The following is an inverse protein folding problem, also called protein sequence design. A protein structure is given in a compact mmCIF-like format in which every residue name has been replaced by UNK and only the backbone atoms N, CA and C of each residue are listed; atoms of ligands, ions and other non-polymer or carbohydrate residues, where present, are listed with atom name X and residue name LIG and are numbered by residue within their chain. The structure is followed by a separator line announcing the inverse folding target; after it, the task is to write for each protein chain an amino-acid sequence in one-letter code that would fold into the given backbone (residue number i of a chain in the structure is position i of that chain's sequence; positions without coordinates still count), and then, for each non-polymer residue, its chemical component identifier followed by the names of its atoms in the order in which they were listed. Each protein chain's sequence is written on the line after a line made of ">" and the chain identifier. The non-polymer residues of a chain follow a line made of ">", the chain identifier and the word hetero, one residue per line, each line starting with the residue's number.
data_IF_186781846685
#
_entry.id   IF_186781846685
#
_cell.length_a   1.000
_cell.length_b   1.000
_cell.length_c   1.000
_cell.angle_alpha   90.00
_cell.angle_beta   90.00
_cell.angle_gamma   90.00
#
_symmetry.space_group_name_H-M   'P 1'
#
loop_
_entity.id
_entity.type
_entity.pdbx_description
1 polymer ?
#
# COMPACT_ATOMS: atom_id res chain seq x y z
N UNK A 1 10.95 2.23 22.06
CA UNK A 1 9.72 2.78 22.67
C UNK A 1 8.11 2.13 22.79
N UNK A 2 8.38 0.64 22.62
CA UNK A 2 7.07 -0.27 22.48
C UNK A 2 6.67 0.04 23.78
N UNK A 3 5.12 -1.01 24.05
CA UNK A 3 4.72 -1.13 25.14
C UNK A 3 4.50 -2.96 25.11
N UNK A 4 3.73 -3.26 23.86
CA UNK A 4 3.73 -4.74 23.88
C UNK A 4 3.24 -4.94 21.98
N UNK A 5 3.60 -5.82 21.82
CA UNK A 5 3.63 -6.63 20.51
C UNK A 5 2.55 -7.68 20.60
N UNK A 6 1.68 -7.84 19.61
CA UNK A 6 0.39 -8.92 19.52
C UNK A 6 0.26 -9.28 17.98
N UNK A 7 0.12 -10.80 17.74
CA UNK A 7 0.33 -11.26 16.90
C UNK A 7 -1.39 -11.11 16.09
N UNK A 8 -1.36 -10.77 15.15
CA UNK A 8 -2.35 -9.99 14.51
C UNK A 8 -3.28 -11.66 13.19
N UNK A 9 -4.31 -11.83 13.72
CA UNK A 9 -5.44 -13.06 13.29
C UNK A 9 -6.06 -12.38 11.51
N UNK A 10 -5.55 -12.00 10.61
CA UNK A 10 -6.17 -11.80 9.89
C UNK A 10 -6.59 -13.08 9.11
N UNK A 11 -6.65 -13.68 10.11
CA UNK A 11 -7.38 -15.39 9.14
C UNK A 11 -6.27 -16.76 9.55
N UNK A 12 -6.47 -17.61 10.77
CA UNK A 12 -5.68 -18.72 10.93
C UNK A 12 -6.25 -19.29 10.13
N UNK A 13 -7.20 -19.33 9.93
CA UNK A 13 -7.65 -20.66 8.87
C UNK A 13 -7.54 -20.16 7.68
N UNK A 14 -7.14 -19.03 6.89
CA UNK A 14 -5.92 -19.50 5.44
C UNK A 14 -4.52 -19.02 5.65
N UNK A 15 -4.04 -18.49 6.57
CA UNK A 15 -2.90 -18.40 6.66
C UNK A 15 -1.75 -17.96 5.46
N UNK A 16 -2.52 -16.35 5.42
CA UNK A 16 -1.90 -15.56 3.83
C UNK A 16 -0.66 -15.05 4.28
N UNK A 17 -1.18 -14.13 5.34
CA UNK A 17 0.04 -13.27 6.08
C UNK A 17 0.75 -13.42 7.39
N UNK A 18 1.67 -13.34 8.01
CA UNK A 18 2.31 -12.90 9.51
C UNK A 18 2.70 -11.65 9.90
N UNK A 19 1.23 -11.07 10.44
CA UNK A 19 1.69 -9.65 10.74
C UNK A 19 1.50 -9.45 12.20
N UNK A 20 1.70 -8.25 12.95
CA UNK A 20 1.70 -8.02 14.54
C UNK A 20 1.25 -6.44 14.49
N UNK A 21 0.33 -6.17 15.79
CA UNK A 21 0.24 -5.21 16.14
C UNK A 21 1.06 -4.71 17.35
N UNK A 22 1.29 -3.67 17.36
CA UNK A 22 1.93 -2.99 17.85
C UNK A 22 1.64 -1.83 19.13
N UNK A 23 1.85 -1.91 20.32
CA UNK A 23 1.29 -0.66 20.77
C UNK A 23 2.55 0.20 21.26
N UNK A 24 2.32 1.27 20.90
CA UNK A 24 3.36 2.38 21.72
C UNK A 24 3.49 3.42 22.97
N UNK A 25 4.30 3.15 23.36
CA UNK A 25 4.20 4.06 24.89
C UNK A 25 3.43 5.16 24.96
N UNK A 26 2.87 6.05 23.87
CA UNK A 26 2.30 7.02 23.71
C UNK A 26 0.65 6.57 23.51
N UNK A 27 0.20 5.72 23.38
CA UNK A 27 -0.90 4.99 23.19
C UNK A 27 -1.48 4.70 21.75
N UNK A 28 -0.71 5.13 20.58
CA UNK A 28 -0.35 4.88 19.59
C UNK A 28 -0.42 3.49 19.01
N UNK A 29 -0.70 3.06 17.84
CA UNK A 29 -0.70 1.62 17.47
C UNK A 29 0.06 1.27 16.29
N UNK A 30 0.40 0.43 15.85
CA UNK A 30 0.99 0.60 14.52
C UNK A 30 0.82 -1.28 14.05
N UNK A 31 1.14 -1.30 12.87
CA UNK A 31 1.22 -2.68 12.28
C UNK A 31 2.55 -3.00 11.55
N UNK A 32 3.19 -4.02 12.22
CA UNK A 32 4.66 -4.42 12.03
C UNK A 32 4.17 -5.41 11.27
N UNK A 33 5.30 -5.36 10.24
CA UNK A 33 4.99 -6.73 8.80
C UNK A 33 6.39 -7.30 9.06
N UNK A 34 6.73 -8.83 8.62
CA UNK A 34 7.80 -9.44 8.59
C UNK A 34 7.99 -10.10 7.38
N UNK A 35 9.28 -10.20 7.48
CA UNK A 35 9.70 -10.90 5.84
C UNK A 35 9.39 -12.77 5.89
N UNK A 36 8.51 -13.04 4.95
CA UNK A 36 8.20 -14.33 5.29
C UNK A 36 7.73 -14.95 4.17
N UNK A 37 7.99 -15.86 4.20
CA UNK A 37 7.62 -17.19 2.58
C UNK A 37 7.18 -16.62 1.26
N UNK A 38 6.22 -16.37 1.49
CA UNK A 38 5.37 -15.04 0.30
C UNK A 38 5.39 -14.20 -0.20
N UNK A 39 5.83 -13.27 1.36
CA UNK A 39 6.27 -12.01 1.06
C UNK A 39 7.33 -11.45 1.73
N UNK A 40 8.54 -12.03 1.30
CA UNK A 40 10.37 -11.84 1.84
C UNK A 40 10.15 -10.45 1.73
N UNK A 41 9.68 -9.30 0.38
CA UNK A 41 10.28 -8.31 0.24
C UNK A 41 9.06 -7.14 1.31
N UNK A 42 7.98 -8.02 1.50
CA UNK A 42 7.06 -7.18 2.47
C UNK A 42 7.36 -5.92 3.81
N UNK A 43 8.01 -6.52 4.24
CA UNK A 43 9.08 -4.98 4.79
C UNK A 43 9.59 -4.23 4.44
N UNK A 44 10.09 -4.13 3.04
CA UNK A 44 10.99 -3.25 2.26
C UNK A 44 10.20 -2.25 1.34
N UNK A 45 9.07 -3.00 0.92
CA UNK A 45 7.84 -2.55 0.20
C UNK A 45 6.75 -1.94 1.06
N UNK A 46 6.68 -1.90 1.92
CA UNK A 46 6.12 -0.81 2.72
C UNK A 46 6.76 0.21 2.95
N UNK A 47 8.04 -0.06 3.17
CA UNK A 47 8.95 1.88 2.99
C UNK A 47 9.00 2.28 1.68
N UNK A 48 9.77 1.41 1.43
CA UNK A 48 10.08 1.76 -0.74
C UNK A 48 8.74 2.57 -0.87
N UNK A 49 7.19 1.89 -0.96
CA UNK A 49 6.27 2.61 -1.34
C UNK A 49 5.86 3.58 -0.60
N UNK A 50 6.28 3.94 0.79
CA UNK A 50 6.14 5.18 1.78
C UNK A 50 6.64 6.50 1.06
N UNK A 51 8.28 5.86 0.61
CA UNK A 51 8.96 6.92 0.42
C UNK A 51 8.79 7.45 -1.05
N UNK A 52 8.09 6.58 -1.95
CA UNK A 52 7.60 6.98 -3.63
C UNK A 52 6.45 7.44 -2.89
N UNK A 53 5.69 7.37 -2.49
CA UNK A 53 4.35 8.05 -2.39
C UNK A 53 5.26 9.33 -1.69
N UNK A 54 5.69 9.76 -0.54
CA UNK A 54 6.23 11.14 -0.43
C UNK A 54 7.14 12.09 -1.82
N UNK A 55 7.87 11.31 -2.45
CA UNK A 55 8.11 11.62 -3.73
C UNK A 55 7.34 12.33 -4.88
N UNK A 56 6.31 11.30 -4.82
CA UNK A 56 5.59 11.96 -6.09
C UNK A 56 4.56 12.97 -4.89
N UNK A 57 4.36 13.13 -3.88
CA UNK A 57 3.37 14.34 -3.29
C UNK A 57 2.09 13.41 -3.36
N UNK A 58 1.70 12.44 -3.41
CA UNK A 58 0.37 11.32 -3.33
C UNK A 58 0.11 11.72 -1.88
N UNK A 59 0.82 11.72 -0.54
CA UNK A 59 0.93 11.64 0.75
C UNK A 59 -0.39 10.81 1.27
N UNK A 60 -0.35 9.73 0.57
CA UNK A 60 -1.66 8.49 0.86
C UNK A 60 -1.39 7.42 1.49
N UNK A 61 -0.01 7.28 1.52
CA UNK A 61 1.04 5.68 2.22
C UNK A 61 0.82 6.59 3.59
N UNK A 62 0.74 5.56 4.80
CA UNK A 62 0.52 6.04 6.18
C UNK A 62 2.59 6.43 6.67
N UNK A 63 2.63 7.04 7.08
CA UNK A 63 4.04 6.92 7.94
C UNK A 63 4.55 5.42 8.18
N UNK A 64 5.49 4.95 7.63
CA UNK A 64 6.06 3.23 7.56
C UNK A 64 7.27 3.43 8.23
N UNK A 65 8.13 3.06 9.30
CA UNK A 65 9.57 2.97 9.78
C UNK A 65 9.74 1.87 9.67
N UNK A 66 11.28 1.75 8.45
CA UNK A 66 12.62 0.15 9.12
C UNK A 66 12.83 0.37 10.26
N UNK A 67 12.31 -0.70 11.21
CA UNK A 67 12.87 -1.08 12.36
C UNK A 67 14.09 -2.24 12.78
N UNK A 68 14.71 -2.39 13.18
CA UNK A 68 15.62 -3.58 13.63
C UNK A 68 14.67 -3.71 15.04
N UNK A 69 14.14 -5.25 15.06
CA UNK A 69 13.25 -5.83 16.81
C UNK A 69 13.63 -6.90 17.01
N UNK A 70 14.35 -7.27 18.33
CA UNK A 70 14.68 -8.49 18.76
C UNK A 70 13.88 -9.46 18.76
N UNK A 71 14.14 -10.50 18.03
CA UNK A 71 13.19 -11.59 17.73
C UNK A 71 13.21 -12.23 18.48
N UNK A 72 13.49 -12.61 19.60
CA UNK A 72 12.63 -13.10 21.32
C UNK A 72 11.37 -12.06 21.50
N UNK A 73 11.41 -11.28 21.32
CA UNK A 73 10.13 -10.70 21.60
C UNK A 73 9.14 -11.04 20.65
N UNK A 74 9.05 -11.34 19.57
CA UNK A 74 8.32 -12.06 18.31
C UNK A 74 7.98 -13.05 18.60
N UNK A 75 8.69 -14.34 18.88
CA UNK A 75 8.72 -15.41 19.32
C UNK A 75 8.10 -15.68 20.57
N UNK A 76 8.41 -14.88 21.57
CA UNK A 76 7.40 -14.53 22.95
C UNK A 76 6.07 -14.00 22.20
N UNK A 77 5.57 -12.94 21.57
CA UNK A 77 4.46 -12.57 21.22
C UNK A 77 3.69 -13.41 20.29
N UNK A 78 4.10 -14.67 19.95
CA UNK A 78 3.76 -15.61 18.78
C UNK A 78 3.21 -16.42 19.81
N UNK A 79 3.83 -16.51 20.81
CA UNK A 79 3.53 -18.08 21.94
C UNK A 79 2.04 -17.52 23.10
N UNK A 80 1.97 -16.11 22.79
CA UNK A 80 0.79 -15.44 23.70
C UNK A 80 -0.21 -15.36 23.43
N UNK A 81 -1.39 -15.07 24.00
CA UNK A 81 -2.92 -14.82 23.68
C UNK A 81 -2.95 -13.93 22.43
N UNK A 82 -3.29 -15.04 21.22
CA UNK A 82 -4.34 -14.02 19.83
C UNK A 82 -5.28 -13.58 20.97
N UNK A 83 -5.34 -12.13 21.06
CA UNK A 83 -6.77 -11.39 20.90
C UNK A 83 -7.87 -11.95 19.78
N UNK A 84 -9.09 -12.48 20.24
CA UNK A 84 -10.16 -11.76 19.27
C UNK A 84 -10.72 -10.67 19.80
N UNK A 85 -11.38 -9.59 18.76
CA UNK A 85 -11.81 -8.60 19.50
C UNK A 85 -13.43 -9.43 19.48
N UNK A 86 -13.47 -9.68 20.61
CA UNK A 86 -15.21 -9.77 21.10
C UNK A 86 -16.01 -11.77 21.22
N UNK A 87 -15.02 -12.57 21.10
CA UNK A 87 -14.80 -13.98 21.41
C UNK A 87 -14.68 -14.47 22.34
N UNK A 88 -15.74 -15.53 22.74
CA UNK A 88 -15.48 -16.20 23.92
C UNK A 88 -14.53 -17.41 24.15
N UNK A 89 -13.75 -17.55 25.51
CA UNK A 89 -13.06 -18.14 25.46
C UNK A 89 -13.42 -19.63 24.21
N UNK A 90 -12.27 -20.19 23.44
CA UNK A 90 -13.02 -21.68 22.35
C UNK A 90 -11.21 -22.66 23.25
N UNK A 91 -11.38 -23.61 23.51
CA UNK A 91 -10.41 -24.55 23.30
C UNK A 91 -10.20 -24.95 21.72
N UNK A 92 -9.98 -24.07 20.71
CA UNK A 92 -9.08 -23.57 20.01
C UNK A 92 -8.17 -22.33 19.76
N UNK A 93 -8.01 -21.73 21.01
CA UNK A 93 -6.57 -20.72 21.22
C UNK A 93 -5.60 -21.42 21.50
N UNK A 94 -5.57 -22.53 22.21
CA UNK A 94 -4.35 -23.37 22.48
C UNK A 94 -3.90 -23.99 20.73
N UNK A 95 -4.56 -24.40 20.38
CA UNK A 95 -4.23 -24.50 18.89
C UNK A 95 -3.66 -23.86 17.61
N UNK A 96 -4.17 -22.67 18.41
CA UNK A 96 -3.91 -21.13 17.31
C UNK A 96 -3.23 -20.72 17.53
N UNK A 97 -2.35 -20.64 18.93
CA UNK A 97 -0.76 -20.34 19.65
C UNK A 97 -0.33 -21.23 19.02
N UNK A 98 -0.02 -22.63 19.02
CA UNK A 98 1.09 -23.51 18.85
C UNK A 98 0.71 -23.23 17.11
N UNK A 99 0.00 -23.18 16.27
CA UNK A 99 -0.07 -22.92 14.98
C UNK A 99 0.77 -21.46 14.46
N UNK A 100 0.49 -20.38 15.08
CA UNK A 100 0.71 -19.41 14.84
C UNK A 100 2.62 -19.48 15.14
N UNK A 101 2.80 -20.04 16.33
CA UNK A 101 4.39 -19.89 16.49
C UNK A 101 5.00 -20.86 15.77
N UNK A 102 4.50 -22.17 15.51
CA UNK A 102 5.27 -22.90 14.39
C UNK A 102 4.91 -22.27 13.20
N UNK A 103 4.09 -21.18 12.43
CA UNK A 103 4.04 -20.98 11.40
C UNK A 103 4.83 -19.70 11.28
N UNK A 104 5.07 -19.13 12.54
CA UNK A 104 6.42 -17.86 12.61
C UNK A 104 7.87 -18.38 12.03
N UNK A 105 7.95 -19.53 13.19
CA UNK A 105 8.71 -20.63 13.33
C UNK A 105 9.82 -21.03 11.93
N UNK A 106 9.09 -21.38 10.94
CA UNK A 106 9.03 -22.10 10.07
C UNK A 106 9.13 -20.45 8.72
N UNK A 107 8.15 -20.16 8.73
CA UNK A 107 7.94 -19.05 7.46
C UNK A 107 9.29 -17.40 7.35
N UNK A 108 9.69 -17.57 9.33
CA UNK A 108 10.16 -16.21 9.20
C UNK A 108 11.48 -16.56 10.00
N UNK A 109 11.62 -17.59 10.88
CA UNK A 109 13.00 -17.52 11.13
C UNK A 109 13.81 -18.54 10.58
N UNK A 110 13.22 -20.18 9.98
CA UNK A 110 13.93 -20.83 9.48
C UNK A 110 13.66 -20.78 7.75
N UNK A 111 13.30 -19.56 7.13
CA UNK A 111 13.44 -19.62 5.68
C UNK A 111 13.95 -18.65 5.77
N UNK A 112 14.86 -19.29 4.36
CA UNK A 112 16.31 -18.88 4.15
C UNK A 112 16.34 -17.84 3.04
N UNK A 113 14.86 -17.50 2.75
CA UNK A 113 15.51 -16.19 2.18
C UNK A 113 14.77 -14.79 3.01
N UNK A 114 14.19 -15.18 4.04
CA UNK A 114 13.73 -14.19 5.10
C UNK A 114 14.96 -13.95 6.07
N UNK A 115 15.89 -14.88 6.38
CA UNK A 115 17.03 -15.28 7.14
C UNK A 115 18.07 -13.54 6.59
N UNK A 116 18.15 -13.31 5.29
CA UNK A 116 18.96 -11.82 4.95
C UNK A 116 18.47 -10.96 5.73
N UNK A 117 17.35 -11.09 6.22
CA UNK A 117 16.77 -9.97 7.60
C UNK A 117 16.95 -10.33 8.61
N UNK A 118 17.37 -11.39 9.15
CA UNK A 118 18.42 -11.55 10.50
C UNK A 118 19.65 -11.24 10.59
N UNK A 119 19.98 -10.62 11.76
CA UNK A 119 21.29 -10.03 11.77
C UNK A 119 21.66 -9.63 13.36
N UNK A 120 22.65 -9.62 13.79
CA UNK A 120 22.56 -9.24 15.50
C UNK A 120 23.06 -8.20 16.04
N UNK A 121 22.46 -7.27 17.13
CA UNK A 121 22.85 -6.55 17.44
C UNK A 121 24.57 -6.24 17.78
N UNK A 122 24.96 -5.14 17.56
CA UNK A 122 26.20 -5.33 17.71
C UNK A 122 26.43 -4.92 18.92
N UNK A 123 25.80 -4.24 20.00
CA UNK A 123 25.36 -3.43 21.52
C UNK A 123 25.49 -4.46 22.48
N UNK A 124 23.70 -5.00 21.81
CA UNK A 124 23.61 -6.55 23.06
C UNK A 124 23.80 -7.53 22.84
N UNK A 125 24.49 -7.72 21.15
CA UNK A 125 24.41 -9.28 20.79
C UNK A 125 23.21 -10.31 20.76
N UNK A 126 21.82 -9.72 20.48
CA UNK A 126 21.40 -10.00 20.53
C UNK A 126 20.56 -10.36 19.07
N UNK A 127 19.82 -11.71 18.52
CA UNK A 127 19.57 -11.72 17.30
C UNK A 127 17.94 -10.79 16.64
N UNK A 128 18.14 -9.83 15.73
CA UNK A 128 17.31 -8.53 15.58
C UNK A 128 16.53 -9.56 14.08
N UNK A 129 15.38 -8.65 13.73
CA UNK A 129 14.55 -8.91 12.69
C UNK A 129 14.92 -7.85 11.84
N UNK A 130 14.95 -7.02 10.70
CA UNK A 130 14.48 -6.32 10.03
C UNK A 130 12.73 -6.32 9.87
N UNK A 131 12.24 -5.11 10.14
CA UNK A 131 10.50 -5.46 10.08
C UNK A 131 10.72 -3.95 9.78
N UNK A 132 8.76 -3.64 8.69
CA UNK A 132 8.19 -2.19 8.91
C UNK A 132 7.57 -2.22 10.08
N UNK A 133 7.20 -1.06 10.09
CA UNK A 133 6.20 -0.57 11.55
C UNK A 133 4.92 0.98 10.76
N UNK A 134 3.94 -0.32 10.19
CA UNK A 134 3.09 1.46 9.78
C UNK A 134 2.53 1.65 10.72
N UNK A 135 2.48 3.44 10.97
CA UNK A 135 1.13 3.93 11.70
C UNK A 135 -0.32 3.05 11.87
N UNK A 136 -0.91 2.45 13.06
CA UNK A 136 -2.03 2.22 12.81
C UNK A 136 -3.04 3.87 12.19
N UNK A 137 -3.94 3.23 11.51
CA UNK A 137 -5.05 4.52 10.84
C UNK A 137 -6.42 3.82 11.53
N UNK A 138 -7.26 5.30 12.07
CA UNK A 138 -8.85 5.16 12.35
C UNK A 138 -9.37 5.37 10.92
N UNK A 139 -10.51 4.96 11.08
CA UNK A 139 -11.74 5.49 9.77
C UNK A 139 -11.18 4.89 8.53
N UNK A 140 -10.89 3.68 8.41
CA UNK A 140 -10.37 2.89 7.13
C UNK A 140 -10.96 1.92 6.87
N UNK A 141 -12.01 1.82 5.79
CA UNK A 141 -13.00 0.88 5.28
C UNK A 141 -12.58 0.85 3.68
N UNK A 142 -13.12 -0.28 3.26
CA UNK A 142 -13.08 -0.61 1.32
C UNK A 142 -13.61 0.31 0.86
N UNK A 143 -12.65 0.68 0.27
CA UNK A 143 -13.14 1.59 -0.91
C UNK A 143 -14.55 1.18 -1.30
N UNK A 144 -14.83 -0.20 -1.80
CA UNK A 144 -15.95 -0.42 -2.70
C UNK A 144 -17.20 -0.05 -1.22
N UNK A 145 -17.22 -0.05 -0.01
CA UNK A 145 -18.59 0.65 0.23
C UNK A 145 -18.42 2.04 0.75
N UNK A 146 -17.42 2.60 0.56
CA UNK A 146 -17.44 4.12 0.69
C UNK A 146 -18.31 4.80 -0.64
N UNK A 147 -18.09 6.20 -0.09
CA UNK A 147 -18.69 7.36 -1.35
C UNK A 147 -17.66 7.16 -2.17
N UNK A 148 -16.35 7.16 -2.21
CA UNK A 148 -15.74 7.06 -2.75
C UNK A 148 -15.68 5.36 -4.24
N UNK A 149 -16.52 4.86 -3.97
CA UNK A 149 -17.08 3.45 -5.01
C UNK A 149 -16.64 4.31 -6.46
N UNK A 150 -16.00 3.82 -7.33
CA UNK A 150 -16.41 4.23 -8.50
C UNK A 150 -17.24 3.61 -9.61
N UNK A 151 -18.10 4.51 -10.54
CA UNK A 151 -19.39 3.51 -10.95
C UNK A 151 -18.75 2.62 -11.86
N UNK A 152 -19.60 1.23 -12.28
CA UNK A 152 -19.02 0.20 -13.07
C UNK A 152 -18.33 0.73 -14.28
N UNK A 153 -18.51 1.44 -15.16
CA UNK A 153 -18.08 2.12 -15.91
C UNK A 153 -16.91 3.35 -15.74
N UNK A 154 -16.40 3.11 -14.64
CA UNK A 154 -15.00 3.63 -14.40
C UNK A 154 -13.77 3.81 -15.55
N UNK A 155 -13.72 3.16 -16.34
CA UNK A 155 -12.84 2.68 -17.16
C UNK A 155 -13.25 3.89 -18.71
N UNK A 156 -14.50 4.06 -19.25
CA UNK A 156 -15.03 4.94 -19.67
C UNK A 156 -14.89 5.98 -19.47
N UNK A 157 -14.87 6.20 -18.25
CA UNK A 157 -14.92 7.92 -17.67
C UNK A 157 -13.40 8.70 -17.42
N UNK A 158 -12.69 7.75 -17.82
CA UNK A 158 -10.93 7.81 -17.33
C UNK A 158 -10.27 7.83 -19.24
N UNK A 159 -10.87 8.18 -20.46
CA UNK A 159 -10.98 8.29 -21.62
C UNK A 159 -11.08 9.71 -22.03
N UNK A 160 -10.13 10.38 -22.46
CA UNK A 160 -9.93 12.01 -22.73
C UNK A 160 -10.68 12.32 -24.24
N UNK A 161 -11.33 11.05 -24.50
CA UNK A 161 -12.44 10.71 -25.64
C UNK A 161 -13.08 11.01 -25.45
N UNK A 162 -14.19 10.51 -24.27
CA UNK A 162 -15.25 10.53 -24.52
C UNK A 162 -15.99 11.55 -23.05
N UNK A 163 -16.57 12.23 -23.22
CA UNK A 163 -17.31 13.56 -22.33
C UNK A 163 -17.46 12.71 -21.01
N UNK A 164 -16.76 13.29 -19.59
CA UNK A 164 -17.47 13.21 -18.51
C UNK A 164 -19.15 13.97 -17.89
N UNK A 165 -19.96 12.72 -18.05
CA UNK A 165 -21.36 12.54 -17.76
C UNK A 165 -21.48 14.43 -17.01
N UNK A 166 -22.17 15.46 -17.55
CA UNK A 166 -22.40 16.79 -16.74
C UNK A 166 -23.15 16.55 -15.33
N UNK A 167 -23.79 15.41 -15.40
CA UNK A 167 -25.17 14.94 -14.52
C UNK A 167 -23.93 14.17 -12.89
N UNK A 168 -22.71 14.24 -13.50
CA UNK A 168 -22.32 12.98 -12.57
C UNK A 168 -21.90 13.65 -11.05
N UNK A 169 -21.94 13.01 -9.96
CA UNK A 169 -21.71 13.50 -8.80
C UNK A 169 -20.11 14.16 -8.39
N UNK A 170 -20.42 14.93 -7.45
CA UNK A 170 -18.53 15.29 -7.02
C UNK A 170 -18.35 13.68 -6.72
N UNK A 171 -18.89 12.88 -5.84
CA UNK A 171 -17.65 11.66 -5.38
C UNK A 171 -17.97 10.63 -6.80
N UNK A 172 -18.69 10.78 -7.87
CA UNK A 172 -18.08 10.09 -8.92
C UNK A 172 -17.10 10.51 -9.01
N UNK A 173 -17.18 11.76 -9.79
CA UNK A 173 -15.72 12.20 -10.06
C UNK A 173 -14.15 11.95 -9.20
N UNK A 174 -14.70 12.32 -7.95
CA UNK A 174 -13.53 12.35 -6.49
C UNK A 174 -13.24 10.44 -6.86
N UNK A 175 -14.14 9.18 -6.81
CA UNK A 175 -13.70 8.34 -6.83
C UNK A 175 -12.95 7.66 -8.07
N UNK A 176 -13.75 8.25 -9.34
CA UNK A 176 -12.69 8.06 -10.40
C UNK A 176 -11.40 8.57 -10.18
N UNK A 177 -11.22 10.15 -9.79
CA UNK A 177 -10.01 10.57 -9.67
C UNK A 177 -8.95 9.95 -8.50
N UNK A 178 -9.30 9.50 -7.84
CA UNK A 178 -8.85 8.45 -6.93
C UNK A 178 -8.08 7.15 -7.05
N UNK A 179 -9.10 6.58 -7.72
CA UNK A 179 -9.10 5.35 -8.50
C UNK A 179 -7.46 5.47 -9.52
N UNK A 180 -7.61 6.44 -10.36
CA UNK A 180 -6.54 6.89 -11.29
C UNK A 180 -5.24 6.67 -10.62
N UNK A 181 -5.35 7.51 -9.38
CA UNK A 181 -4.23 8.28 -8.70
C UNK A 181 -3.71 6.94 -8.36
N UNK A 182 -4.37 5.99 -7.89
CA UNK A 182 -3.75 5.03 -7.13
C UNK A 182 -3.44 3.79 -7.74
N UNK A 183 -4.01 3.67 -9.06
CA UNK A 183 -3.73 2.85 -9.99
C UNK A 183 -2.22 3.06 -10.91
N UNK A 184 -1.96 4.81 -10.72
CA UNK A 184 -0.37 4.97 -11.43
C UNK A 184 0.42 4.93 -10.35
N UNK A 185 0.25 4.80 -9.26
CA UNK A 185 1.08 4.72 -7.31
C UNK A 185 1.41 3.79 -8.01
N UNK A 186 0.70 2.08 -7.84
CA UNK A 186 0.93 0.90 -8.22
C UNK A 186 1.64 0.22 -9.07
N UNK A 187 1.27 1.04 -10.34
CA UNK A 187 1.92 0.71 -11.73
C UNK A 187 3.53 0.74 -11.46
N UNK A 188 4.22 2.37 -10.84
CA UNK A 188 5.04 2.54 -10.26
C UNK A 188 5.70 1.80 -9.46
N UNK A 189 5.71 1.27 -8.32
CA UNK A 189 6.01 0.47 -7.25
C UNK A 189 6.15 -0.79 -7.26
N UNK A 190 4.91 -1.68 -8.73
CA UNK A 190 4.36 -2.47 -9.01
C UNK A 190 3.67 -3.80 -8.44
N UNK A 191 2.71 -3.19 -7.50
CA UNK A 191 1.99 -4.13 -6.91
C UNK A 191 0.68 -4.02 -7.65
N UNK A 192 0.64 -6.23 -7.81
CA UNK A 192 -0.47 -6.34 -8.37
C UNK A 192 -1.48 -7.02 -7.52
N UNK A 193 -1.27 -6.64 -5.84
CA UNK A 193 -2.29 -7.09 -5.30
C UNK A 193 -3.85 -6.56 -5.36
N UNK A 194 -3.84 -5.51 -5.81
CA UNK A 194 -4.62 -4.37 -6.04
C UNK A 194 -5.59 -4.36 -7.16
N UNK A 195 -6.58 -4.37 -7.01
CA UNK A 195 -7.71 -4.12 -7.89
C UNK A 195 -8.80 -3.50 -7.44
N UNK A 196 -9.99 -3.34 -8.33
CA UNK A 196 -11.07 -2.79 -7.41
C UNK A 196 -11.98 -3.61 -7.12
N UNK A 197 -12.02 -3.34 -6.05
CA UNK A 197 -12.74 -4.45 -4.80
C UNK A 197 -11.93 -5.22 -4.26
N UNK A 198 -10.85 -5.38 -4.22
CA UNK A 198 -9.48 -6.18 -3.65
C UNK A 198 -8.34 -5.01 -3.24
N UNK A 199 -8.35 -5.33 -2.03
CA UNK A 199 -7.14 -4.48 -1.37
C UNK A 199 -7.13 -3.02 -1.62
N UNK A 200 -8.13 -2.14 -2.22
CA UNK A 200 -8.52 -1.08 -1.85
C UNK A 200 -9.32 -0.17 -0.79
N UNK A 201 -8.72 0.52 -0.62
CA UNK A 201 -9.01 1.14 0.69
C UNK A 201 -9.74 2.91 0.76
N UNK A 202 -9.99 3.28 1.81
CA UNK A 202 -10.29 4.76 1.76
C UNK A 202 -10.62 5.31 2.85
N UNK A 203 -10.15 6.52 3.54
CA UNK A 203 -10.39 7.29 4.71
C UNK A 203 -11.53 7.61 4.50
N UNK A 204 -12.35 7.54 5.61
CA UNK A 204 -13.93 8.65 5.73
C UNK A 204 -14.60 7.86 4.63
N UNK A 205 -15.71 8.51 4.11
CA UNK A 205 -16.62 8.38 2.97
C UNK A 205 -17.39 7.15 3.96
N UNK A 206 -17.84 6.98 4.93
CA UNK A 206 -18.78 6.79 5.29
C UNK A 206 -20.23 7.26 6.15
N UNK A 207 -20.00 8.62 5.71
CA UNK A 207 -20.94 9.27 6.54
C UNK A 207 -22.45 9.07 5.83
N UNK A 208 -23.27 8.65 7.05
CA UNK A 208 -24.76 8.23 6.59
C UNK A 208 -25.52 9.80 5.59
N UNK A 209 -24.99 10.66 5.80
CA UNK A 209 -25.55 12.11 4.83
C UNK A 209 -24.64 11.41 3.49
N UNK A 210 -24.30 11.24 2.92
CA UNK A 210 -23.91 10.98 1.52
C UNK A 210 -24.81 10.35 1.05
N UNK A 211 -24.98 10.62 -0.58
CA UNK A 211 -26.39 10.28 -1.09
C UNK A 211 -25.77 9.36 -2.66
N UNK A 212 -25.95 8.09 -2.52
CA UNK A 212 -26.61 7.42 -1.72
C UNK A 212 -26.12 6.85 -0.87
N UNK A 213 -26.78 6.30 0.51
CA UNK A 213 -25.59 6.49 1.25
C UNK A 213 -24.84 5.12 1.77
N UNK A 214 -23.42 5.13 1.79
CA UNK A 214 -22.46 3.84 2.11
C UNK A 214 -22.65 2.87 2.60
N UNK A 215 -22.57 1.90 2.31
CA UNK A 215 -22.77 0.17 2.69
C UNK A 215 -21.22 0.29 3.78
N UNK A 216 -20.82 0.95 4.52
CA UNK A 216 -19.59 0.37 5.04
C UNK A 216 -19.96 -0.45 6.44
N UNK A 217 -18.95 -1.31 6.13
CA UNK A 217 -19.19 -2.31 7.67
C UNK A 217 -19.20 -1.51 8.50
N UNK A 218 -19.69 -1.81 9.82
CA UNK A 218 -18.95 -0.81 11.08
C UNK A 218 -19.00 0.86 11.17
N UNK A 219 -19.71 1.48 10.62
CA UNK A 219 -19.27 2.33 10.41
C UNK A 219 -18.84 3.45 11.81
N UNK A 220 -18.05 4.60 11.95
CA UNK A 220 -17.63 5.30 12.61
C UNK A 220 -18.86 5.30 13.63
N UNK A 221 -18.52 5.64 15.05
CA UNK A 221 -19.44 6.12 15.60
C UNK A 221 -19.48 7.72 15.12
N UNK A 222 -20.59 8.22 15.26
CA UNK A 222 -21.11 9.77 15.26
C UNK A 222 -20.22 10.59 15.85
N UNK A 223 -19.40 11.28 15.37
CA UNK A 223 -18.87 12.30 15.58
C UNK A 223 -16.72 11.70 15.91
N UNK A 224 -17.13 10.52 15.47
CA UNK A 224 -15.58 9.74 15.38
C UNK A 224 -15.02 9.66 14.09
N UNK A 225 -15.88 10.38 13.19
CA UNK A 225 -15.67 10.00 11.54
C UNK A 225 -14.23 11.34 11.59
N UNK A 226 -13.31 10.84 10.97
CA UNK A 226 -12.08 12.04 10.21
C UNK A 226 -12.76 12.55 9.50
N UNK A 227 -12.82 14.38 9.99
CA UNK A 227 -13.07 15.40 9.40
C UNK A 227 -12.75 15.74 7.93
N UNK A 228 -12.76 16.29 6.90
CA UNK A 228 -12.12 16.19 5.37
C UNK A 228 -13.08 15.59 4.49
N UNK A 229 -12.38 15.81 3.24
CA UNK A 229 -12.78 15.01 2.01
C UNK A 229 -12.09 13.47 2.11
N UNK A 230 -12.70 12.23 2.11
CA UNK A 230 -12.50 11.18 1.74
C UNK A 230 -11.31 10.97 0.29
N UNK A 231 -11.16 10.05 1.02
CA UNK A 231 -9.44 9.90 0.44
C UNK A 231 -9.18 8.63 0.03
N UNK A 232 -8.41 7.64 -0.95
CA UNK A 232 -7.84 6.17 -1.28
C UNK A 232 -6.90 6.66 -0.32
N UNK A 233 -6.49 5.53 0.66
CA UNK A 233 -5.63 4.99 1.86
C UNK A 233 -4.43 4.26 0.75
N UNK A 234 -3.70 3.91 0.50
CA UNK A 234 -2.18 3.28 -0.18
C UNK A 234 -1.88 2.35 0.85
N UNK A 235 -2.29 1.43 1.11
CA UNK A 235 -2.25 0.57 2.45
C UNK A 235 -1.68 -1.22 1.41
N UNK A 236 -1.17 -1.74 2.35
CA UNK A 236 -0.96 -3.17 1.81
C UNK A 236 -0.46 -3.12 0.74
N UNK A 237 1.16 -2.62 0.79
CA UNK A 237 2.08 -2.54 0.19
C UNK A 237 3.34 -3.61 -0.30
N UNK A 238 2.82 -4.63 0.73
CA UNK A 238 3.72 -6.19 0.99
C UNK A 238 4.10 -6.98 -0.21
N UNK A 239 2.96 -6.95 -1.35
CA UNK A 239 3.05 -7.31 -2.63
C UNK A 239 3.89 -5.96 -3.73
N UNK A 240 4.48 -4.70 -3.50
CA UNK A 240 5.41 -4.15 -4.51
C UNK A 240 6.83 -4.83 -4.47
N UNK A 241 7.23 -4.55 -5.68
CA UNK A 241 8.38 -4.21 -5.87
C UNK A 241 9.22 -6.42 -5.84
N UNK A 242 8.14 -6.72 -6.50
CA UNK A 242 8.63 -8.20 -6.61
C UNK A 242 9.08 -8.89 -8.42
N UNK A 243 8.71 -7.73 -9.25
CA UNK A 243 9.16 -8.01 -10.37
C UNK A 243 9.72 -6.63 -11.05
N UNK A 244 10.54 -6.45 -12.18
CA UNK A 244 10.85 -5.11 -13.20
C UNK A 244 9.85 -4.86 -13.88
N UNK A 245 9.19 -6.00 -14.31
CA UNK A 245 8.21 -5.53 -15.22
C UNK A 245 7.29 -4.92 -14.94
N UNK A 246 5.99 -4.20 -16.32
CA UNK A 246 5.46 -3.54 -16.16
C UNK A 246 3.72 -4.68 -15.07
N UNK A 247 3.27 -3.96 -14.02
CA UNK A 247 2.18 -4.72 -12.78
C UNK A 247 0.99 -5.70 -13.87
N UNK A 248 0.81 -6.59 -14.27
CA UNK A 248 0.00 -7.37 -15.22
C UNK A 248 -1.47 -6.98 -14.61
N UNK A 249 -2.07 -6.75 -13.52
CA UNK A 249 -3.20 -6.55 -13.09
C UNK A 249 -4.00 -5.14 -12.50
N UNK A 250 -2.55 -4.32 -12.96
CA UNK A 250 -3.04 -2.99 -12.75
C UNK A 250 -3.92 -2.04 -13.81
N UNK A 251 -4.34 -1.32 -14.06
CA UNK A 251 -5.23 -0.23 -14.53
C UNK A 251 -4.89 -0.01 -15.87
N UNK A 252 -3.38 0.35 -16.10
CA UNK A 252 -2.46 0.87 -16.62
C UNK A 252 -1.17 -0.23 -17.54
N UNK A 253 -2.11 -1.79 -16.89
CA UNK A 253 -1.11 -2.82 -17.92
C UNK A 253 -2.03 -2.87 -18.81
N UNK A 254 -1.72 -2.69 -20.20
CA UNK A 254 -2.04 -3.22 -22.01
C UNK A 254 -1.76 -4.84 -21.71
N UNK A 255 -3.14 -5.81 -22.22
CA UNK A 255 -2.06 -6.97 -22.49
C UNK A 255 -2.59 -6.87 -24.20
N UNK A 256 -1.52 -8.03 -24.61
CA UNK A 256 -1.82 -7.95 -26.41
C UNK A 256 -3.48 -8.24 -26.79
N UNK A 257 -3.97 -8.40 -25.75
CA UNK A 257 -5.82 -8.67 -25.58
C UNK A 257 -6.23 -7.48 -25.48
N UNK A 258 -5.60 -6.46 -24.66
CA UNK A 258 -6.56 -5.20 -24.52
C UNK A 258 -5.82 -4.31 -24.35
N UNK A 259 -5.32 -3.76 -25.80
CA UNK A 259 -4.79 -2.41 -26.09
C UNK A 259 -5.11 -1.02 -25.39
N UNK A 260 -6.26 -1.21 -25.13
CA UNK A 260 -7.00 0.52 -24.47
C UNK A 260 -6.36 1.09 -23.72
N UNK A 261 -5.21 0.80 -22.60
CA UNK A 261 -4.90 1.46 -21.79
C UNK A 261 -4.04 2.66 -21.99
N UNK A 262 -3.87 2.91 -23.64
CA UNK A 262 -3.65 3.80 -24.45
C UNK A 262 -4.34 4.81 -24.26
N UNK A 263 -5.75 4.84 -23.97
CA UNK A 263 -7.15 5.45 -23.96
C UNK A 263 -7.14 6.08 -22.69
N UNK A 264 -6.35 5.56 -21.70
CA UNK A 264 -7.00 6.09 -20.42
C UNK A 264 -6.02 7.23 -20.60
N UNK A 265 -6.45 8.35 -20.73
CA UNK A 265 -5.71 10.04 -20.94
C UNK A 265 -6.69 10.50 -19.57
N UNK A 266 -7.01 10.53 -18.59
CA UNK A 266 -7.67 11.42 -17.27
C UNK A 266 -6.73 11.55 -16.14
N UNK A 267 -6.43 12.64 -15.87
CA UNK A 267 -5.48 12.48 -14.85
C UNK A 267 -5.60 13.44 -13.87
N UNK A 268 -5.98 13.39 -12.58
CA UNK A 268 -5.42 14.64 -11.84
C UNK A 268 -4.41 15.60 -12.19
N UNK A 269 -4.18 16.80 -12.12
CA UNK A 269 -3.37 17.84 -12.63
C UNK A 269 -1.78 17.26 -11.45
N UNK A 270 -2.06 17.57 -10.42
CA UNK A 270 -1.07 17.70 -9.55
C UNK A 270 -0.39 16.35 -9.65
N UNK A 271 -0.97 14.78 -9.85
CA UNK A 271 -0.33 13.90 -10.06
C UNK A 271 0.73 13.58 -11.54
N UNK A 272 -0.24 14.06 -12.34
CA UNK A 272 0.14 14.02 -13.85
C UNK A 272 1.76 14.99 -13.97
N UNK A 273 1.70 16.22 -13.30
CA UNK A 273 2.54 16.89 -12.83
C UNK A 273 3.65 16.19 -12.60
N UNK A 274 3.53 16.03 -11.00
CA UNK A 274 4.89 14.88 -10.17
C UNK A 274 5.42 13.98 -11.17
N UNK A 275 4.40 13.24 -11.33
CA UNK A 275 4.87 12.18 -12.61
C UNK A 275 5.71 12.39 -13.37
N UNK A 276 5.05 12.87 -14.15
CA UNK A 276 6.13 14.27 -15.57
C UNK A 276 7.52 14.74 -14.72
N UNK A 277 7.59 14.97 -13.65
CA UNK A 277 8.86 16.18 -12.88
C UNK A 277 9.68 15.44 -12.04
N UNK A 278 9.22 14.31 -11.54
CA UNK A 278 9.99 13.02 -11.16
C UNK A 278 10.71 12.20 -12.10
N UNK A 279 9.73 12.08 -13.27
CA UNK A 279 10.37 10.87 -14.30
C UNK A 279 11.58 12.13 -14.74
N UNK A 280 11.32 12.94 -14.97
CA UNK A 280 12.49 13.88 -15.74
C UNK A 280 14.19 14.66 -15.05
N UNK A 281 14.40 13.71 -13.74
CA UNK A 281 15.05 13.78 -12.89
C UNK A 281 16.17 13.33 -13.86
N UNK A 282 16.98 13.63 -14.26
CA UNK A 282 18.06 13.47 -15.34
C UNK A 282 19.21 14.85 -14.69
N UNK A 283 19.64 15.06 -13.96
CA UNK A 283 20.77 16.27 -13.53
C UNK A 283 21.93 14.84 -13.20
N UNK A 284 23.05 14.99 -13.60
CA UNK A 284 24.20 13.60 -13.70
C UNK A 284 24.34 13.13 -12.37
N UNK A 285 23.61 13.37 -11.33
CA UNK A 285 23.51 13.27 -9.84
C UNK A 285 21.85 13.09 -8.83
N UNK A 286 20.89 13.45 -9.70
CA UNK A 286 19.81 13.29 -9.28
C UNK A 286 18.62 12.28 -10.44
N UNK A 287 18.37 10.89 -10.23
CA UNK A 287 17.55 10.49 -10.91
C UNK A 287 16.52 9.87 -9.41
N UNK A 288 15.55 9.19 -10.01
CA UNK A 288 14.46 8.59 -9.01
C UNK A 288 15.14 7.80 -7.99
N UNK A 289 16.08 6.60 -8.91
CA UNK A 289 16.85 5.78 -8.03
C UNK A 289 18.01 6.69 -6.63
N UNK A 290 18.75 7.56 -6.94
CA UNK A 290 19.57 8.67 -6.23
C UNK A 290 18.98 8.85 -5.53
N UNK A 291 17.93 9.50 -5.32
CA UNK A 291 16.41 10.15 -4.68
C UNK A 291 15.96 9.21 -3.45
N UNK A 292 15.54 7.89 -3.97
CA UNK A 292 14.95 6.88 -3.10
C UNK A 292 16.12 5.99 -2.48
N UNK A 293 17.15 6.06 -3.02
CA UNK A 293 18.77 5.73 -2.12
C UNK A 293 18.59 6.29 -1.31
N UNK A 294 18.61 7.94 -1.29
CA UNK A 294 19.09 8.97 0.01
C UNK A 294 18.31 9.15 0.79
N UNK A 295 16.69 8.70 0.72
CA UNK A 295 15.64 8.47 1.36
C UNK A 295 15.83 6.91 2.29
N UNK A 296 15.70 6.11 1.92
CA UNK A 296 15.61 4.92 2.17
C UNK A 296 16.65 4.42 3.09
N UNK A 297 16.45 4.09 4.09
CA UNK A 297 17.10 3.40 5.43
C UNK A 297 18.38 2.50 5.15
N UNK A 298 19.43 2.46 5.97
CA UNK A 298 20.33 1.60 5.66
C UNK A 298 19.95 0.34 6.38
N UNK A 299 20.72 -0.45 5.51
CA UNK A 299 20.23 -2.05 5.53
C UNK A 299 19.03 -2.49 5.09
N UNK A 300 18.06 -1.59 4.23
CA UNK A 300 16.80 -1.91 3.68
C UNK A 300 17.37 -3.00 2.83
N UNK A 301 18.01 -2.90 1.72
CA UNK A 301 18.58 -3.53 0.61
C UNK A 301 18.98 -5.11 0.86
N UNK A 302 19.04 -5.49 2.61
CA UNK A 302 19.32 -6.31 3.21
C UNK A 302 18.58 -7.50 2.56
N UNK A 303 17.12 -6.99 2.25
CA UNK A 303 16.02 -7.79 2.13
C UNK A 303 15.24 -7.21 0.47
N UNK A 304 15.56 -5.70 0.58
CA UNK A 304 14.78 -4.89 -0.55
C UNK A 304 15.95 -5.28 -1.79
N UNK A 305 15.44 -4.99 -2.98
CA UNK A 305 16.45 -5.02 -4.28
C UNK A 305 16.59 -3.75 -4.99
N UNK A 306 17.76 -3.25 -5.07
CA UNK A 306 18.25 -2.07 -5.70
C UNK A 306 18.08 -1.86 -7.33
N UNK A 307 17.95 -3.41 -7.52
CA UNK A 307 17.14 -3.54 -9.24
C UNK A 307 15.69 -3.04 -9.24
N UNK A 308 14.81 -3.64 -7.96
CA UNK A 308 13.72 -3.26 -8.28
C UNK A 308 12.97 -1.91 -7.75
N UNK A 309 13.70 -1.52 -7.14
CA UNK A 309 13.57 0.24 -7.19
C UNK A 309 13.94 0.49 -8.36
N UNK A 310 15.53 0.38 -8.91
CA UNK A 310 15.36 0.70 -10.18
C UNK A 310 14.14 0.75 -11.55
N UNK A 311 13.87 -0.23 -11.36
CA UNK A 311 12.75 -0.56 -12.07
C UNK A 311 11.23 0.43 -12.07
N UNK A 312 11.27 0.63 -10.59
CA UNK A 312 10.10 2.10 -10.66
C UNK A 312 10.43 3.12 -11.42
N UNK A 313 12.13 3.52 -11.46
CA UNK A 313 12.30 4.35 -12.69
C UNK A 313 11.58 4.24 -14.11
N UNK A 314 11.72 3.17 -14.51
CA UNK A 314 11.43 2.56 -15.59
C UNK A 314 10.07 3.05 -15.85
N UNK A 315 9.55 2.40 -14.80
CA UNK A 315 7.68 2.08 -15.20
C UNK A 315 7.09 3.98 -14.51
N UNK A 316 8.26 4.44 -13.91
CA UNK A 316 7.47 6.10 -14.01
C UNK A 316 7.92 6.81 -15.25
N UNK A 317 9.28 6.40 -15.73
CA UNK A 317 9.03 7.07 -17.11
C UNK A 317 8.13 6.54 -18.75
N UNK A 318 7.67 5.28 -18.19
CA UNK A 318 6.68 5.39 -19.23
C UNK A 318 5.40 5.84 -18.87
N UNK A 319 5.20 6.05 -17.99
CA UNK A 319 3.83 6.60 -17.33
C UNK A 319 4.07 8.17 -17.94
N UNK A 320 5.10 8.86 -17.59
CA UNK A 320 5.19 10.13 -17.97
C UNK A 320 5.20 10.38 -19.37
N UNK A 321 5.82 9.14 -20.14
CA UNK A 321 5.67 9.13 -21.92
C UNK A 321 3.80 9.16 -22.44
N UNK A 322 3.03 8.43 -21.55
CA UNK A 322 2.00 8.04 -21.37
C UNK A 322 0.96 9.48 -21.66
N UNK A 323 1.38 10.06 -19.77
CA UNK A 323 1.03 11.51 -19.85
C UNK A 323 1.29 12.08 -21.20
N UNK A 324 1.96 12.63 -21.45
CA UNK A 324 2.96 13.38 -22.46
C UNK A 324 2.27 12.93 -23.88
N UNK A 325 1.66 11.84 -24.59
CA UNK A 325 1.19 11.39 -25.36
C UNK A 325 0.15 11.96 -25.72
N UNK A 326 -0.78 11.46 -24.08
CA UNK A 326 -2.44 11.69 -23.97
C UNK A 326 -2.61 13.75 -24.39
N UNK A 327 -1.46 14.35 -23.76
CA UNK A 327 -1.62 15.76 -24.00
C UNK A 327 -1.27 16.27 -25.28
N UNK A 328 -0.30 15.38 -26.16
CA UNK A 328 -0.31 15.47 -27.55
C UNK A 328 -1.69 15.19 -28.33
N UNK A 329 -2.13 14.24 -27.99
CA UNK A 329 -3.54 13.81 -28.85
C UNK A 329 -4.57 14.61 -28.49
N UNK A 330 -5.00 14.87 -27.30
CA UNK A 330 -6.57 15.22 -26.69
C UNK A 330 -5.71 16.85 -25.96
N UNK A 331 -6.95 17.93 -25.81
CA UNK A 331 -7.24 18.92 -25.10
C UNK A 331 -6.56 18.88 -23.87
N UNK A 332 -5.69 19.33 -23.46
CA UNK A 332 -5.46 19.99 -22.01
C UNK A 332 -6.74 19.70 -20.86
N UNK A 333 -7.48 19.91 -20.81
CA UNK A 333 -8.75 19.94 -19.91
C UNK A 333 -9.39 18.59 -19.81
N UNK A 334 -9.53 17.96 -21.07
CA UNK A 334 -9.72 16.76 -20.71
C UNK A 334 -9.01 15.96 -20.70
N UNK A 335 -7.58 15.79 -20.50
CA UNK A 335 -6.52 15.29 -19.98
C UNK A 335 -5.83 15.50 -18.20
N UNK A 336 -5.89 16.70 -18.03
CA UNK A 336 -5.45 17.39 -16.34
C UNK A 336 -6.72 17.53 -16.32
N UNK A 337 -7.98 16.70 -16.07
CA UNK A 337 -9.63 16.85 -15.79
C UNK A 337 -9.64 17.14 -14.21
N UNK A 338 -9.36 15.92 -13.27
CA UNK A 338 -9.46 16.16 -11.74
C UNK A 338 -8.92 17.23 -11.01
#
# INVERSE_FOLDING_TARGET
>A
NWESVKPMSSILSTGRTIKFRVFLRNGAAAVMKVPQNKFVLEPSSEVEAYETDRMLGFNRVPPVAWVSFPLKYLQAACGSKVLPAGTRQLPQEHQRKAFYSQWFQKFVVEYKQSAAALHHDHATKEQMLYVSLQIWMKDVHNADETALRPPPNYRSLMRADKPFPNDASNWTRAGVAELSDVSLFDFIIGNTDRWFGHNSFAFGGCDAATRPPPRCHNPPEPGKTIKGTPMYAFIDQGSSFYRSGPPDQTLYYGSKSNPTVDDLCRFRKSTAEAIVAVARLKDGRKDYYAEMQARLPRGIFAIGSKYLVKAGRTRLEHLAKMIEGCLEKHPREDVLYF
#
